data_IF_874035898663
#
_entry.id   IF_874035898663
#
_cell.length_a   1.000
_cell.length_b   1.000
_cell.length_c   1.000
_cell.angle_alpha   90.00
_cell.angle_beta   90.00
_cell.angle_gamma   90.00
#
_symmetry.space_group_name_H-M   'P 1'
#
loop_
_entity.id
_entity.type
_entity.pdbx_description
1 polymer ?
#
# COMPACT_ATOMS: atom_id res chain seq x y z
N UNK A 1 -27.32 29.31 -15.18
CA UNK A 1 -26.36 28.47 -15.50
C UNK A 1 -25.69 29.21 -13.55
N UNK A 2 -24.65 28.59 -13.04
CA UNK A 2 -24.38 28.39 -11.74
C UNK A 2 -22.57 28.38 -11.96
N UNK A 3 -22.38 29.82 -11.24
CA UNK A 3 -20.91 29.98 -11.33
C UNK A 3 -20.44 29.47 -10.10
N UNK A 4 -20.25 28.28 -9.93
CA UNK A 4 -19.70 27.45 -8.86
C UNK A 4 -18.53 27.47 -8.44
N UNK A 5 -18.00 26.50 -7.54
CA UNK A 5 -16.28 26.44 -7.43
C UNK A 5 -17.06 24.84 -6.89
N UNK A 6 -15.21 23.61 -7.40
CA UNK A 6 -15.28 22.43 -7.69
C UNK A 6 -14.62 22.12 -6.14
N UNK A 7 -14.57 21.26 -5.50
CA UNK A 7 -13.57 20.44 -4.59
C UNK A 7 -13.57 19.45 -4.96
N UNK A 8 -12.59 18.58 -5.29
CA UNK A 8 -12.51 17.28 -6.00
C UNK A 8 -11.85 16.23 -4.79
N UNK A 9 -12.12 15.29 -4.23
CA UNK A 9 -11.73 14.61 -3.60
C UNK A 9 -12.01 12.97 -4.11
N UNK A 10 -10.70 12.45 -4.61
CA UNK A 10 -10.58 11.76 -5.36
C UNK A 10 -9.63 10.35 -5.03
N UNK A 11 -9.43 8.94 -5.59
CA UNK A 11 -9.07 7.93 -5.15
C UNK A 11 -7.25 8.48 -5.14
N UNK A 12 -6.36 7.47 -4.81
CA UNK A 12 -5.05 7.40 -4.85
C UNK A 12 -4.50 6.23 -4.93
N UNK A 13 -3.44 5.64 -5.38
CA UNK A 13 -2.37 4.12 -5.69
C UNK A 13 -1.17 4.97 -4.99
N UNK A 14 -0.88 5.11 -4.03
CA UNK A 14 0.28 5.64 -3.67
C UNK A 14 1.53 4.92 -3.60
N UNK A 15 2.64 5.00 -3.44
CA UNK A 15 3.83 4.35 -3.69
C UNK A 15 4.45 4.86 -2.47
N UNK A 16 5.53 3.90 -2.16
CA UNK A 16 6.96 4.23 -1.47
C UNK A 16 7.94 3.59 -2.42
N UNK A 17 9.23 4.47 -2.80
CA UNK A 17 10.29 3.72 -3.26
C UNK A 17 10.89 3.37 -2.09
N UNK A 18 11.76 2.17 -2.00
CA UNK A 18 12.64 1.75 -0.94
C UNK A 18 14.19 1.86 -1.73
N UNK A 19 14.70 2.81 -1.76
CA UNK A 19 16.70 2.51 -2.37
C UNK A 19 17.24 1.59 -0.79
N UNK A 20 18.47 1.07 -1.92
CA UNK A 20 19.40 0.30 -1.27
C UNK A 20 19.95 0.57 0.04
N UNK A 21 20.32 2.43 0.34
CA UNK A 21 20.73 3.56 1.51
C UNK A 21 19.24 3.34 2.41
N UNK A 22 17.97 3.11 2.46
CA UNK A 22 17.26 3.25 3.39
C UNK A 22 17.38 2.48 4.89
N UNK A 23 16.96 3.79 5.54
CA UNK A 23 16.87 3.08 7.07
C UNK A 23 15.27 1.54 7.07
N UNK A 24 16.11 0.26 6.83
CA UNK A 24 15.20 -0.33 6.82
C UNK A 24 14.40 -0.34 7.77
N UNK A 25 14.37 -0.45 9.13
CA UNK A 25 13.69 0.07 10.33
C UNK A 25 12.74 0.55 10.46
N UNK A 26 13.03 1.68 10.03
CA UNK A 26 12.26 3.08 10.17
C UNK A 26 10.89 2.65 8.65
N UNK A 27 11.71 2.25 7.65
CA UNK A 27 10.48 2.28 6.38
C UNK A 27 9.57 0.37 7.08
N UNK A 28 10.05 -0.31 7.78
CA UNK A 28 8.72 -1.09 7.82
C UNK A 28 7.88 -0.31 8.69
N UNK A 29 8.13 0.42 9.81
CA UNK A 29 7.22 1.62 10.62
C UNK A 29 6.49 2.28 9.97
N UNK A 30 6.94 2.75 8.80
CA UNK A 30 6.44 3.69 7.92
C UNK A 30 5.41 2.76 6.94
N UNK A 31 5.62 2.03 6.52
CA UNK A 31 4.87 0.98 5.77
C UNK A 31 3.55 0.35 6.28
N UNK A 32 3.88 0.17 7.91
CA UNK A 32 2.60 -0.78 8.74
C UNK A 32 1.98 0.32 8.97
N UNK A 33 2.21 1.30 9.43
CA UNK A 33 1.77 2.61 9.69
C UNK A 33 0.86 3.24 8.42
N UNK A 34 1.09 3.43 6.82
CA UNK A 34 0.56 4.09 6.11
C UNK A 34 -0.26 2.88 5.41
N UNK A 35 -0.25 1.65 5.19
CA UNK A 35 -0.76 1.16 4.44
C UNK A 35 -1.58 0.66 5.23
N UNK A 36 -2.08 -0.17 6.93
CA UNK A 36 -2.90 -0.41 7.47
C UNK A 36 -3.67 -0.11 8.70
N UNK A 37 -3.13 1.27 8.40
CA UNK A 37 -4.15 2.22 9.10
C UNK A 37 -5.54 2.78 8.44
N UNK A 38 -6.54 2.32 8.92
CA UNK A 38 -8.15 3.09 9.04
C UNK A 38 -8.34 1.75 7.93
N UNK A 39 -7.54 0.11 8.21
CA UNK A 39 -8.18 -0.69 7.23
C UNK A 39 -7.62 -0.73 5.76
N UNK A 40 -6.63 -0.42 5.45
CA UNK A 40 -6.15 0.56 4.31
C UNK A 40 -7.57 1.55 3.19
N UNK A 41 -8.53 2.26 4.21
CA UNK A 41 -9.30 2.45 3.74
C UNK A 41 -9.02 5.00 4.06
N UNK A 42 -7.85 4.51 3.38
CA UNK A 42 -7.86 6.14 2.86
C UNK A 42 -7.38 6.39 2.02
N UNK A 43 -7.72 7.88 0.66
CA UNK A 43 -7.43 7.89 -0.10
C UNK A 43 -5.75 8.30 -0.82
N UNK A 44 -5.08 8.48 0.69
CA UNK A 44 -3.51 8.11 1.00
C UNK A 44 -2.89 7.35 1.28
N UNK A 45 -3.77 5.78 1.78
CA UNK A 45 -3.14 4.65 2.02
C UNK A 45 -2.03 4.60 1.30
N UNK A 46 -0.91 3.73 1.40
CA UNK A 46 -0.09 3.25 0.86
C UNK A 46 -0.23 1.80 0.30
N UNK A 47 -0.26 1.77 -1.17
CA UNK A 47 -0.82 0.36 -1.60
C UNK A 47 0.28 -0.40 -2.29
N UNK A 48 1.26 0.68 -2.89
CA UNK A 48 2.43 -0.30 -3.78
C UNK A 48 3.75 0.65 -3.02
N UNK A 49 4.62 -0.62 -2.48
CA UNK A 49 5.98 -0.82 -2.49
C UNK A 49 6.84 -0.86 -3.27
N UNK A 50 7.97 -0.10 -3.81
CA UNK A 50 8.60 -0.44 -4.83
C UNK A 50 9.80 -0.50 -4.50
N UNK A 51 10.63 -1.66 -4.55
CA UNK A 51 11.79 -1.75 -3.74
C UNK A 51 12.78 -2.32 -4.24
N UNK A 52 14.27 -1.69 -3.90
CA UNK A 52 15.01 -1.94 -4.96
C UNK A 52 15.39 -3.75 -4.91
N UNK A 53 16.23 -4.63 -5.81
CA UNK A 53 16.25 -5.77 -5.68
C UNK A 53 16.92 -6.22 -4.56
N UNK A 54 18.03 -5.80 -4.06
CA UNK A 54 19.46 -5.67 -3.51
C UNK A 54 18.79 -5.76 -1.63
N UNK A 55 17.41 -4.77 -1.68
CA UNK A 55 17.28 -4.98 -0.08
C UNK A 55 16.03 -5.67 0.10
N UNK A 56 15.12 -5.91 -0.85
CA UNK A 56 13.86 -6.81 -0.93
C UNK A 56 14.02 -7.96 -0.01
N UNK A 57 14.82 -8.74 -0.20
CA UNK A 57 15.05 -9.94 0.33
C UNK A 57 14.72 -9.72 2.24
N UNK A 58 15.11 -8.26 2.61
CA UNK A 58 15.51 -8.21 4.37
C UNK A 58 14.46 -7.72 4.50
N UNK A 59 14.22 -6.35 3.59
CA UNK A 59 13.19 -5.68 4.28
C UNK A 59 11.37 -6.51 3.78
N UNK A 60 11.48 -7.49 2.74
CA UNK A 60 10.08 -8.41 2.80
C UNK A 60 9.50 -8.84 4.33
N UNK A 61 10.60 -9.73 4.36
CA UNK A 61 10.34 -10.85 5.61
C UNK A 61 10.35 -10.05 7.26
N UNK A 62 10.47 -8.75 7.11
CA UNK A 62 10.28 -7.64 8.07
C UNK A 62 8.62 -7.18 8.45
N UNK A 63 8.28 -6.53 7.07
CA UNK A 63 6.96 -6.17 6.35
C UNK A 63 5.90 -7.05 7.22
N UNK A 64 5.92 -8.82 6.47
CA UNK A 64 5.57 -9.58 6.51
C UNK A 64 4.98 -10.14 8.02
N UNK A 65 6.44 -10.21 9.01
CA UNK A 65 6.01 -10.39 10.33
C UNK A 65 5.70 -8.80 11.49
N UNK A 66 6.18 -7.71 11.08
CA UNK A 66 5.07 -6.80 11.48
C UNK A 66 3.61 -6.47 10.91
N UNK A 67 2.86 -7.23 9.87
CA UNK A 67 1.70 -7.40 9.40
C UNK A 67 1.23 -8.45 10.26
N UNK A 68 1.61 -9.65 10.85
CA UNK A 68 1.06 -10.48 11.34
C UNK A 68 1.03 -9.87 12.88
N UNK A 69 1.87 -9.06 13.47
CA UNK A 69 1.89 -8.56 14.93
C UNK A 69 0.97 -7.53 14.75
N UNK A 70 0.32 -7.16 13.82
CA UNK A 70 -1.45 -6.01 14.14
C UNK A 70 -2.39 -6.59 14.97
N UNK A 71 -2.68 -5.39 15.63
CA UNK A 71 -3.62 -5.98 16.55
C UNK A 71 -5.37 -5.49 15.63
N UNK A 72 -6.20 -6.28 15.19
CA UNK A 72 -6.72 -6.32 14.89
C UNK A 72 -8.46 -6.49 15.70
N UNK A 73 -9.41 -5.46 15.72
CA UNK A 73 -10.68 -5.44 16.48
C UNK A 73 -11.54 -4.05 16.69
N UNK A 74 -12.00 -4.08 17.39
CA UNK A 74 -13.00 -3.16 17.81
C UNK A 74 -12.26 -1.86 18.18
N UNK A 75 -12.49 -1.12 16.99
CA UNK A 75 -11.78 0.41 17.03
C UNK A 75 -11.45 1.07 17.98
N UNK A 76 -12.53 1.09 19.28
CA UNK A 76 -12.94 1.55 20.44
C UNK A 76 -12.21 1.19 21.60
N UNK A 77 -11.47 -0.44 21.65
CA UNK A 77 -11.03 -0.64 22.47
C UNK A 77 -9.77 -0.33 22.30
N UNK A 78 -9.03 -0.72 23.53
CA UNK A 78 -6.89 0.20 23.65
C UNK A 78 -6.56 -0.87 22.79
N UNK A 79 -5.20 -0.38 22.65
CA UNK A 79 -4.52 -0.91 21.43
C UNK A 79 -5.12 -1.62 20.29
N UNK A 80 -6.00 -1.66 19.86
CA UNK A 80 -6.87 -1.73 18.29
C UNK A 80 -5.93 -0.76 17.61
N UNK A 81 -5.15 -1.55 16.48
CA UNK A 81 -4.80 -0.90 15.41
C UNK A 81 -5.67 -0.78 14.17
N UNK A 82 -6.95 -2.08 13.77
CA UNK A 82 -7.25 -1.78 12.59
C UNK A 82 -8.71 -2.33 12.85
N UNK A 83 -9.24 -1.30 12.42
CA UNK A 83 -11.37 -1.76 12.52
C UNK A 83 -11.14 -2.96 11.68
N UNK A 84 -12.73 -3.04 11.13
CA UNK A 84 -12.86 -3.60 9.74
C UNK A 84 -13.38 -2.83 8.66
N UNK A 85 -13.69 -3.74 7.74
CA UNK A 85 -13.87 -3.15 6.40
C UNK A 85 -15.42 -2.28 6.32
N UNK A 86 -15.83 -1.24 5.96
CA UNK A 86 -16.82 -0.46 6.01
C UNK A 86 -18.33 -1.43 5.71
N UNK A 87 -18.23 -2.46 4.80
CA UNK A 87 -19.08 -2.95 4.00
C UNK A 87 -18.51 -4.41 3.73
N UNK A 88 -19.68 -5.10 3.18
CA UNK A 88 -19.61 -6.81 2.61
C UNK A 88 -19.03 -6.43 0.85
N UNK A 89 -19.80 -5.28 0.55
CA UNK A 89 -19.12 -4.79 -0.93
C UNK A 89 -17.41 -4.79 -0.99
N UNK A 90 -16.73 -3.77 -0.25
CA UNK A 90 -15.57 -4.20 -0.02
C UNK A 90 -14.33 -5.02 0.68
N UNK A 91 -15.33 -5.82 1.20
CA UNK A 91 -14.64 -7.18 1.62
C UNK A 91 -14.38 -7.69 -0.06
N UNK A 92 -15.61 -7.43 -0.62
CA UNK A 92 -16.16 -8.48 -1.74
C UNK A 92 -15.14 -8.23 -2.58
N UNK A 93 -14.45 -7.42 -2.74
CA UNK A 93 -13.51 -6.38 -3.93
C UNK A 93 -12.49 -6.36 -3.05
N UNK A 94 -12.19 -6.41 -1.80
CA UNK A 94 -10.60 -7.55 -1.48
C UNK A 94 -10.38 -8.41 -1.91
N UNK A 95 -10.97 -9.22 -2.01
CA UNK A 95 -11.03 -10.65 -1.97
C UNK A 95 -10.68 -11.14 -3.52
N UNK A 96 -12.00 -10.57 -4.57
CA UNK A 96 -11.60 -10.25 -5.36
C UNK A 96 -9.88 -9.61 -6.15
N UNK A 97 -9.71 -8.28 -5.53
CA UNK A 97 -8.46 -8.25 -6.03
C UNK A 97 -7.21 -9.21 -5.61
N UNK A 98 -6.97 -9.77 -4.44
CA UNK A 98 -6.24 -10.66 -4.03
C UNK A 98 -6.52 -12.04 -5.08
N UNK A 99 -7.29 -12.43 -5.22
CA UNK A 99 -7.93 -13.19 -6.51
C UNK A 99 -6.99 -13.10 -7.98
N UNK A 100 -7.69 -11.68 -8.30
CA UNK A 100 -6.40 -11.20 -9.71
C UNK A 100 -5.24 -11.35 -9.19
N UNK A 101 -4.58 -10.98 -8.42
CA UNK A 101 -2.98 -10.61 -7.99
C UNK A 101 -2.50 -12.08 -8.27
N UNK A 102 -3.15 -13.10 -7.15
CA UNK A 102 -2.68 -14.64 -7.63
C UNK A 102 -2.95 -15.25 -9.27
N UNK A 103 -3.82 -14.66 -10.20
CA UNK A 103 -3.64 -15.27 -11.20
C UNK A 103 -2.70 -14.17 -12.15
N UNK A 104 -2.11 -13.16 -11.86
CA UNK A 104 -1.38 -12.19 -12.16
C UNK A 104 0.09 -12.93 -11.45
N UNK A 105 0.46 -14.01 -11.05
CA UNK A 105 1.28 -15.04 -10.57
C UNK A 105 1.77 -13.74 -9.29
N UNK A 106 0.93 -13.20 -8.32
CA UNK A 106 1.34 -12.45 -7.41
C UNK A 106 1.45 -13.85 -6.00
N UNK A 107 2.31 -13.45 -4.78
CA UNK A 107 1.97 -14.40 -4.10
C UNK A 107 1.50 -13.72 -2.57
N UNK A 108 0.51 -14.25 -2.38
CA UNK A 108 0.31 -13.43 -0.81
C UNK A 108 -0.03 -14.01 0.25
N UNK A 109 0.54 -12.87 1.00
CA UNK A 109 0.54 -13.12 2.77
C UNK A 109 -0.76 -12.24 3.14
N UNK A 110 -1.57 -13.40 4.21
CA UNK A 110 -2.64 -12.35 4.69
C UNK A 110 -3.94 -12.30 3.91
N UNK A 111 -4.80 -11.45 4.25
CA UNK A 111 -6.38 -11.10 3.60
C UNK A 111 -7.26 -11.87 3.58
N UNK A 112 -7.24 -12.48 5.08
CA UNK A 112 -8.36 -13.40 5.04
C UNK A 112 -9.37 -12.80 5.83
N UNK A 113 -11.07 -13.30 6.04
CA UNK A 113 -11.48 -12.86 7.14
C UNK A 113 -11.18 -13.39 8.26
N UNK A 114 -11.43 -12.42 9.47
CA UNK A 114 -11.37 -12.51 10.85
C UNK A 114 -12.47 -12.08 11.57
N UNK A 115 -12.28 -12.77 12.99
CA UNK A 115 -13.39 -12.38 13.81
C UNK A 115 -14.59 -12.65 13.43
N UNK A 116 -14.80 -13.30 12.01
CA UNK A 116 -16.33 -13.44 12.05
C UNK A 116 -17.32 -14.21 12.93
N UNK A 117 -17.05 -15.27 14.19
CA UNK A 117 -17.56 -15.81 14.70
C UNK A 117 -17.91 -15.00 16.18
N UNK A 118 -17.69 -13.51 16.11
CA UNK A 118 -17.38 -12.66 17.28
C UNK A 118 -18.39 -11.34 16.82
N UNK A 119 -18.14 -11.04 15.66
CA UNK A 119 -18.67 -10.10 14.70
C UNK A 119 -19.02 -10.60 13.26
N UNK A 120 -20.41 -11.28 13.47
CA UNK A 120 -20.62 -12.21 11.88
C UNK A 120 -21.20 -10.78 11.19
N UNK A 121 -21.70 -9.74 11.22
CA UNK A 121 -22.19 -8.58 10.35
C UNK A 121 -20.82 -7.82 10.29
N UNK A 122 -19.66 -7.96 10.61
CA UNK A 122 -18.89 -6.83 10.47
C UNK A 122 -17.58 -7.49 9.49
N UNK A 123 -16.79 -7.05 8.71
CA UNK A 123 -16.00 -7.18 7.70
C UNK A 123 -14.24 -7.08 8.12
N UNK A 124 -14.20 -7.74 9.35
CA UNK A 124 -12.74 -7.52 9.99
C UNK A 124 -11.88 -8.72 8.64
N UNK A 125 -10.93 -8.24 8.23
CA UNK A 125 -9.56 -8.63 7.48
C UNK A 125 -8.12 -8.76 8.01
N UNK A 126 -7.62 -9.89 8.04
CA UNK A 126 -5.94 -9.83 8.34
C UNK A 126 -5.51 -8.86 7.48
N UNK A 127 -4.67 -7.67 7.37
CA UNK A 127 -4.21 -6.84 6.43
C UNK A 127 -3.32 -7.91 5.27
N UNK A 128 -3.21 -7.62 3.91
CA UNK A 128 -2.95 -8.76 2.84
C UNK A 128 -1.59 -8.02 2.36
N UNK A 129 -0.06 -8.54 2.25
CA UNK A 129 0.71 -8.10 2.19
C UNK A 129 1.02 -9.02 0.26
N UNK A 130 1.72 -8.44 -0.84
CA UNK A 130 1.29 -8.82 -1.88
C UNK A 130 2.99 -9.34 -2.78
N UNK A 131 3.34 -9.97 -2.49
CA UNK A 131 4.43 -9.72 -3.91
C UNK A 131 4.64 -10.26 -5.32
N UNK A 132 4.55 -9.34 -5.89
CA UNK A 132 4.36 -9.04 -7.36
C UNK A 132 5.29 -8.81 -8.54
N UNK A 133 5.08 -9.79 -9.56
CA UNK A 133 6.33 -10.26 -10.58
C UNK A 133 6.51 -8.78 -11.22
N UNK A 134 5.29 -7.78 -11.54
CA UNK A 134 5.39 -6.16 -12.50
C UNK A 134 3.71 -6.04 -11.66
N UNK A 135 3.85 -4.68 -12.31
CA UNK A 135 2.65 -3.48 -12.15
C UNK A 135 1.63 -4.07 -13.13
N UNK A 136 0.91 -5.09 -12.90
CA UNK A 136 -0.10 -5.64 -13.37
C UNK A 136 -1.27 -4.32 -13.31
N UNK A 137 -2.97 -4.39 -14.38
CA UNK A 137 -3.89 -3.91 -14.10
C UNK A 137 -4.43 -4.53 -12.84
N UNK A 138 -4.15 -5.45 -12.24
CA UNK A 138 -4.40 -5.47 -10.42
C UNK A 138 -4.26 -4.77 -9.49
N UNK A 139 -2.90 -4.45 -9.99
CA UNK A 139 -1.69 -3.62 -9.07
C UNK A 139 -2.38 -2.05 -8.97
N UNK A 140 -2.51 -1.50 -10.96
CA UNK A 140 -2.67 -0.05 -11.33
C UNK A 140 -4.40 -0.01 -10.39
N UNK A 141 -5.14 -0.46 -10.13
CA UNK A 141 -6.55 -0.12 -9.87
C UNK A 141 -6.20 -0.22 -8.20
N UNK A 142 -7.06 0.95 -7.78
CA UNK A 142 -7.35 1.02 -6.38
C UNK A 142 -8.08 -0.05 -5.94
N UNK A 143 -7.33 -0.57 -4.91
CA UNK A 143 -8.65 -1.81 -4.04
C UNK A 143 -8.57 -0.91 -2.62
N UNK A 144 -9.68 -0.38 -2.12
CA UNK A 144 -10.12 0.67 -0.99
C UNK A 144 -10.18 -0.72 0.34
N UNK A 145 -8.78 -1.17 0.58
CA UNK A 145 -8.94 -2.09 1.33
C UNK A 145 -7.45 -2.55 1.70
N UNK A 146 -7.07 -3.03 2.95
CA UNK A 146 -5.45 -3.24 3.32
C UNK A 146 -4.90 -4.28 2.47
N UNK A 147 -4.34 -3.90 1.38
CA UNK A 147 -3.19 -4.72 0.30
C UNK A 147 -2.17 -3.81 -0.35
N UNK A 148 -1.04 -4.62 0.21
CA UNK A 148 0.13 -4.18 0.19
C UNK A 148 1.13 -4.74 -1.44
N UNK A 149 1.09 -3.96 -2.28
CA UNK A 149 1.36 -4.70 -3.61
C UNK A 149 3.22 -4.34 -3.33
N UNK A 150 4.23 -5.50 -3.43
CA UNK A 150 5.27 -5.23 -3.18
C UNK A 150 6.26 -5.60 -4.62
N UNK A 151 6.51 -4.92 -5.56
CA UNK A 151 7.48 -4.77 -6.92
C UNK A 151 9.12 -4.74 -6.49
N UNK A 152 9.45 -4.85 -7.29
CA UNK A 152 11.49 -4.83 -7.23
C UNK A 152 11.24 -4.49 -8.58
N UNK A 153 12.66 -2.94 -8.23
CA UNK A 153 13.30 -2.02 -9.43
C UNK A 153 15.16 -2.16 -9.29
N UNK A 154 15.39 -2.13 -10.27
CA UNK A 154 16.92 -2.38 -10.53
C UNK A 154 17.20 -0.71 -10.85
N UNK A 155 17.01 -0.04 -11.45
CA UNK A 155 17.36 2.05 -11.10
C UNK A 155 16.30 2.81 -11.20
N UNK A 156 17.18 3.72 -10.52
CA UNK A 156 15.48 4.53 -9.81
C UNK A 156 15.11 5.31 -10.89
N UNK A 157 15.18 5.15 -11.71
CA UNK A 157 14.59 5.83 -13.42
C UNK A 157 12.76 4.93 -13.52
N UNK A 158 13.25 3.25 -13.02
CA UNK A 158 12.25 2.26 -13.51
C UNK A 158 11.57 2.55 -11.95
N UNK A 159 12.35 2.93 -11.19
CA UNK A 159 11.28 2.99 -9.89
C UNK A 159 10.03 3.91 -10.14
N UNK A 160 10.71 5.15 -10.59
CA UNK A 160 9.90 6.18 -10.59
C UNK A 160 8.94 6.26 -11.91
N UNK A 161 8.97 5.59 -13.10
CA UNK A 161 8.10 5.47 -13.94
C UNK A 161 7.39 4.26 -13.55
N UNK A 162 7.57 3.17 -12.36
CA UNK A 162 6.14 2.54 -11.72
C UNK A 162 5.80 3.26 -10.82
N UNK A 163 6.34 4.14 -10.35
CA UNK A 163 5.48 5.53 -9.37
C UNK A 163 4.60 5.99 -9.79
N UNK A 164 4.80 6.74 -11.28
CA UNK A 164 4.16 7.78 -11.78
C UNK A 164 2.76 6.55 -13.24
N UNK A 165 3.22 5.45 -13.11
CA UNK A 165 2.50 4.73 -13.77
C UNK A 165 1.10 4.15 -13.41
N UNK A 166 0.66 5.20 -12.91
CA UNK A 166 -0.94 4.83 -12.85
C UNK A 166 -1.57 6.21 -12.61
N UNK A 167 -2.94 5.99 -13.15
CA UNK A 167 -3.89 7.15 -13.55
C UNK A 167 -4.14 8.32 -12.30
N UNK A 168 -3.66 7.70 -10.92
CA UNK A 168 -3.88 8.43 -9.77
C UNK A 168 -2.82 9.21 -9.86
N UNK A 169 -2.42 10.60 -9.10
CA UNK A 169 -1.27 11.20 -8.33
C UNK A 169 -1.71 12.05 -6.89
N UNK A 170 -1.97 11.10 -5.89
CA UNK A 170 -2.04 12.12 -4.91
C UNK A 170 -1.28 12.58 -4.03
N UNK A 171 -0.56 10.95 -3.22
CA UNK A 171 0.54 10.95 -2.36
C UNK A 171 1.98 9.89 -2.76
N UNK A 172 3.00 10.42 -2.29
CA UNK A 172 4.32 9.53 -2.41
C UNK A 172 5.33 9.97 -1.35
N UNK A 173 5.92 8.56 -1.18
CA UNK A 173 7.54 8.88 -0.60
C UNK A 173 8.76 8.05 -0.71
N UNK A 174 10.10 8.89 -1.23
CA UNK A 174 11.26 7.79 -1.22
C UNK A 174 12.11 7.53 0.31
N UNK A 175 12.45 6.42 0.70
CA UNK A 175 12.97 6.54 1.93
C UNK A 175 14.61 6.25 1.18
N UNK A 176 15.15 6.85 1.52
CA UNK A 176 16.95 6.91 0.85
C UNK A 176 17.70 7.82 1.73
N UNK A 177 19.06 7.63 1.81
CA UNK A 177 19.75 8.53 2.62
C UNK A 177 21.01 8.93 1.80
N UNK A 178 20.82 8.64 0.59
CA UNK A 178 21.37 9.52 -1.08
C UNK A 178 20.60 10.34 -1.22
N UNK A 179 21.28 11.74 -1.07
CA UNK A 179 20.91 13.05 -1.41
C UNK A 179 20.78 12.89 -2.85
N UNK A 180 21.53 12.59 -3.83
CA UNK A 180 21.33 12.27 -5.28
C UNK A 180 20.04 11.43 -5.82
N UNK A 181 19.48 10.63 -4.63
CA UNK A 181 18.06 9.86 -5.39
C UNK A 181 17.04 10.77 -4.90
N UNK A 182 17.01 11.67 -3.79
CA UNK A 182 16.10 12.29 -3.08
C UNK A 182 15.92 13.79 -3.76
N UNK A 183 17.11 14.35 -4.38
CA UNK A 183 16.83 15.43 -4.87
C UNK A 183 16.27 15.61 -6.57
N UNK A 184 16.54 13.77 -7.22
CA UNK A 184 15.92 13.62 -8.36
C UNK A 184 14.84 13.12 -8.37
N UNK A 185 13.74 12.06 -6.99
CA UNK A 185 12.62 12.27 -6.73
C UNK A 185 12.01 13.53 -6.77
N UNK A 186 12.02 14.34 -6.03
CA UNK A 186 11.87 15.73 -5.67
C UNK A 186 11.61 16.55 -7.30
N UNK A 187 12.30 16.33 -8.17
CA UNK A 187 12.43 17.49 -9.03
C UNK A 187 11.71 16.80 -10.10
N UNK A 188 11.87 17.69 -10.89
CA UNK A 188 10.12 17.94 -12.44
C UNK A 188 10.21 16.84 -13.15
N UNK A 189 11.30 15.54 -13.28
CA UNK A 189 11.29 14.28 -13.44
C UNK A 189 11.16 13.27 -12.92
N UNK A 190 10.98 13.67 -11.30
CA UNK A 190 11.08 12.59 -9.98
C UNK A 190 9.36 12.20 -10.31
N UNK A 191 9.03 12.10 -8.68
CA UNK A 191 7.19 12.14 -8.79
C UNK A 191 6.17 13.42 -8.91
N UNK A 192 5.32 12.79 -10.05
CA UNK A 192 4.40 13.73 -10.49
C UNK A 192 3.20 13.80 -9.13
N UNK A 193 3.51 13.28 -8.05
CA UNK A 193 2.22 13.66 -7.10
C UNK A 193 2.55 14.55 -6.15
N UNK A 194 2.03 14.58 -5.04
CA UNK A 194 2.66 14.81 -3.65
C UNK A 194 3.28 14.10 -2.57
N UNK A 195 4.17 14.63 -1.99
CA UNK A 195 5.54 14.15 -1.87
C UNK A 195 5.78 14.51 -0.15
#
# INVERSE_FOLDING_TARGET
ERFGRTILELGGNNAMIVTPSADLDMTVRAVVFSAVGTCGQRCTSLRRVIVHKDVKDELLPKIVAAYKSVKIGDPLADGTLVGPLIDEDSFNNMQTALANAKKDGGKVHGGERTLADQYPNAYYVTPAVVEMPSQTETVRNETFAPILYVMTYETLEEAIALQNGVPQGLSSCIFSTDLRETELFLSAVGSDCGI
#
